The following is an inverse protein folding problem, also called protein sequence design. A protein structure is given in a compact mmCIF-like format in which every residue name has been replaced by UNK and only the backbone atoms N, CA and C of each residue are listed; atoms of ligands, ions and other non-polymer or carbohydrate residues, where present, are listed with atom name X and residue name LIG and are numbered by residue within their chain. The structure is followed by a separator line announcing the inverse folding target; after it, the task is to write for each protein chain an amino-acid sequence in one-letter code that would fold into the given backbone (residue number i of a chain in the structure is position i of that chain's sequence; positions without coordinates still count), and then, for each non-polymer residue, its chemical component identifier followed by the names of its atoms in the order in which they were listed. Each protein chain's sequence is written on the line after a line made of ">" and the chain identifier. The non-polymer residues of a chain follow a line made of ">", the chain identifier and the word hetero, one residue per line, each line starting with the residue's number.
data_IF_428661804738
#
_entry.id   IF_428661804738
#
_cell.length_a   1.000
_cell.length_b   1.000
_cell.length_c   1.000
_cell.angle_alpha   90.00
_cell.angle_beta   90.00
_cell.angle_gamma   90.00
#
_symmetry.space_group_name_H-M   'P 1'
#
loop_
_entity.id
_entity.type
_entity.pdbx_description
1 polymer ?
#
# COMPACT_ATOMS: atom_id res chain seq x y z
N UNK A 1 3.60 4.76 14.44
CA UNK A 1 3.14 4.68 13.69
C UNK A 1 2.47 3.79 12.59
N UNK A 2 0.57 3.98 12.15
CA UNK A 2 0.58 2.84 11.23
C UNK A 2 0.40 3.61 10.18
N UNK A 3 1.32 2.97 9.32
CA UNK A 3 1.46 2.97 7.56
C UNK A 3 1.16 2.00 6.93
N UNK A 4 0.75 1.71 5.55
CA UNK A 4 0.95 1.03 4.35
C UNK A 4 2.30 0.67 4.11
N UNK A 5 2.76 -1.04 3.95
CA UNK A 5 3.70 -1.29 3.37
C UNK A 5 4.38 -0.45 2.70
N UNK A 6 6.16 0.10 1.94
CA UNK A 6 6.51 1.12 1.29
C UNK A 6 8.16 0.90 1.25
N UNK A 7 8.72 1.23 0.09
CA UNK A 7 9.80 1.28 -0.01
C UNK A 7 10.37 2.03 -1.55
N UNK A 8 11.62 2.76 -1.09
CA UNK A 8 11.77 3.88 -2.25
C UNK A 8 12.35 3.27 -3.46
N UNK A 9 12.15 3.63 -4.19
CA UNK A 9 12.45 3.15 -5.69
C UNK A 9 14.12 3.63 -6.02
N UNK A 10 14.93 1.79 -5.83
CA UNK A 10 16.21 1.86 -6.89
C UNK A 10 16.23 2.54 -8.07
N UNK A 11 17.00 3.72 -7.74
CA UNK A 11 17.33 4.82 -8.98
C UNK A 11 17.71 3.99 -10.85
N UNK A 12 17.77 2.68 -10.62
CA UNK A 12 18.19 2.10 -11.67
C UNK A 12 17.30 0.84 -12.19
N UNK A 13 15.96 1.27 -11.67
CA UNK A 13 15.06 -0.06 -12.35
C UNK A 13 13.87 0.66 -12.63
N UNK A 14 13.52 1.89 -11.53
CA UNK A 14 11.70 1.86 -12.13
C UNK A 14 10.84 1.25 -11.57
N UNK A 15 11.23 0.28 -11.57
CA UNK A 15 10.14 -0.72 -11.38
C UNK A 15 9.43 -0.75 -10.28
N UNK A 16 7.97 0.21 -10.28
CA UNK A 16 7.30 0.38 -8.83
C UNK A 16 6.90 -0.58 -8.58
N UNK A 17 5.98 -1.37 -9.50
CA UNK A 17 5.20 -2.48 -9.36
C UNK A 17 6.03 -4.27 -8.34
N UNK A 18 7.25 -4.44 -8.96
CA UNK A 18 8.31 -5.29 -8.38
C UNK A 18 8.73 -4.67 -7.32
N UNK A 19 9.35 -3.34 -7.20
CA UNK A 19 9.30 -2.90 -5.63
C UNK A 19 7.98 -2.69 -4.79
N UNK A 20 6.84 -2.67 -4.84
CA UNK A 20 5.78 -2.87 -4.27
C UNK A 20 5.77 -4.08 -3.69
N UNK A 21 5.84 -5.11 -4.67
CA UNK A 21 5.69 -6.53 -4.58
C UNK A 21 6.75 -6.56 -3.11
N UNK A 22 8.00 -6.64 -3.55
CA UNK A 22 8.93 -6.78 -2.55
C UNK A 22 8.89 -6.33 -1.37
N UNK A 23 8.71 -4.62 -1.13
CA UNK A 23 8.55 -4.42 0.29
C UNK A 23 7.18 -4.87 0.96
N UNK A 24 6.05 -5.62 0.66
CA UNK A 24 5.13 -6.17 1.12
C UNK A 24 5.51 -7.41 1.84
N UNK A 25 6.45 -8.33 0.90
CA UNK A 25 7.16 -9.30 1.64
C UNK A 25 7.92 -9.44 2.23
N UNK A 26 8.80 -8.01 2.59
CA UNK A 26 9.32 -7.94 3.53
C UNK A 26 9.01 -7.59 5.12
N UNK A 27 8.31 -6.26 5.04
CA UNK A 27 7.59 -5.95 5.87
C UNK A 27 6.38 -6.33 6.53
N UNK A 28 5.69 -7.92 5.74
CA UNK A 28 4.73 -8.50 6.01
C UNK A 28 4.72 -10.08 6.19
N UNK A 29 5.62 -10.24 5.13
CA UNK A 29 5.58 -11.53 5.06
C UNK A 29 4.53 -12.38 3.90
N UNK A 30 3.90 -11.32 3.37
CA UNK A 30 3.07 -11.69 2.03
C UNK A 30 3.44 -11.69 1.06
N UNK A 31 2.94 -13.04 0.11
CA UNK A 31 3.78 -13.10 -1.04
C UNK A 31 2.37 -12.64 -1.87
N UNK A 32 2.78 -11.61 -2.92
CA UNK A 32 1.62 -11.03 -3.86
C UNK A 32 1.89 -11.52 -5.03
N UNK A 33 0.47 -11.73 -5.25
CA UNK A 33 0.80 -11.83 -7.08
C UNK A 33 0.73 -10.96 -7.92
N UNK A 34 1.89 -10.51 -8.68
CA UNK A 34 2.10 -9.20 -9.56
C UNK A 34 0.84 -8.54 -10.43
N UNK A 35 0.21 -9.96 -11.04
CA UNK A 35 -1.35 -9.33 -11.91
C UNK A 35 -2.42 -9.26 -10.87
N UNK A 36 -2.45 -9.11 -9.91
CA UNK A 36 -3.69 -9.14 -9.06
C UNK A 36 -3.41 -7.87 -8.29
N UNK A 37 -2.63 -7.25 -8.43
CA UNK A 37 -2.26 -5.51 -8.21
C UNK A 37 -3.19 -4.61 -9.23
N UNK A 38 -4.38 -3.52 -8.39
CA UNK A 38 -4.80 -2.75 -9.25
C UNK A 38 -3.78 -1.44 -8.88
N UNK A 39 -2.99 -1.00 -9.76
CA UNK A 39 -2.87 0.69 -9.55
C UNK A 39 -4.04 2.09 -9.41
N UNK A 40 -4.34 1.97 -8.35
CA UNK A 40 -4.50 3.32 -7.52
C UNK A 40 -5.13 4.70 -7.95
N UNK A 41 -3.40 4.78 -8.24
CA UNK A 41 -2.94 5.94 -8.61
C UNK A 41 -3.10 6.64 -10.13
N UNK A 42 -3.61 5.21 -10.70
CA UNK A 42 -3.82 5.01 -12.79
C UNK A 42 -5.10 5.63 -12.75
N UNK A 43 -6.13 5.39 -11.75
CA UNK A 43 -7.35 6.84 -11.35
C UNK A 43 -7.55 8.29 -11.92
N UNK A 44 -6.35 8.52 -11.19
CA UNK A 44 -6.25 9.84 -11.62
C UNK A 44 -5.86 10.57 -13.20
N UNK A 45 -6.01 11.48 -13.50
CA UNK A 45 -6.21 12.22 -14.32
C UNK A 45 -4.25 11.62 -15.10
N UNK A 46 -4.30 11.79 -15.93
CA UNK A 46 -3.06 11.40 -16.68
C UNK A 46 -1.70 12.68 -16.74
N UNK A 47 -2.65 13.74 -16.91
CA UNK A 47 -2.10 14.82 -16.72
C UNK A 47 -1.49 15.17 -15.24
N UNK A 48 -1.63 14.50 -13.89
CA UNK A 48 -1.18 14.42 -12.75
C UNK A 48 -0.06 13.52 -12.42
N UNK A 49 0.42 12.96 -13.57
CA UNK A 49 1.77 11.51 -13.59
C UNK A 49 1.23 10.46 -13.40
N UNK A 50 0.00 10.00 -12.88
CA UNK A 50 -0.57 9.34 -12.24
C UNK A 50 0.37 9.25 -10.57
N UNK A 51 0.57 9.74 -9.52
CA UNK A 51 1.39 10.16 -8.46
C UNK A 51 0.71 10.92 -7.60
N UNK A 52 0.77 10.67 -6.37
CA UNK A 52 0.72 11.52 -5.08
C UNK A 52 1.93 12.38 -4.61
N UNK A 53 1.30 13.57 -4.44
CA UNK A 53 2.50 14.03 -4.13
C UNK A 53 1.80 14.69 -2.03
N UNK A 54 2.85 14.18 -1.52
CA UNK A 54 2.69 13.89 -0.03
C UNK A 54 2.42 15.66 0.64
N UNK A 55 2.82 16.38 -0.13
CA UNK A 55 3.11 18.37 0.06
C UNK A 55 3.77 18.63 -0.58
N UNK A 56 3.17 19.17 -1.80
CA UNK A 56 4.40 20.09 -3.05
C UNK A 56 5.24 20.82 -2.82
N UNK A 57 4.83 21.68 -1.58
CA UNK A 57 5.33 23.10 -1.07
C UNK A 57 6.62 22.76 -0.21
N UNK A 58 6.40 20.94 0.49
CA UNK A 58 8.23 20.87 1.36
C UNK A 58 8.61 19.51 0.91
N UNK A 59 8.22 18.52 -0.58
CA UNK A 59 8.90 17.54 -0.95
C UNK A 59 8.27 17.83 -2.49
N UNK A 60 9.09 16.98 -3.44
CA UNK A 60 9.14 16.56 -4.92
C UNK A 60 8.82 15.15 -5.03
N UNK A 61 8.68 14.00 -3.61
CA UNK A 61 8.59 13.20 -3.56
C UNK A 61 6.53 12.61 -4.34
N UNK A 62 7.05 12.06 -5.01
CA UNK A 62 6.26 10.99 -6.34
C UNK A 62 5.86 9.98 -5.26
N UNK A 63 4.56 9.43 -4.73
CA UNK A 63 4.02 8.37 -4.31
C UNK A 63 2.89 7.54 -5.45
N UNK A 64 3.45 6.17 -5.69
CA UNK A 64 2.23 5.29 -6.44
C UNK A 64 2.17 4.57 -5.60
N UNK A 65 0.63 4.25 -5.66
CA UNK A 65 -0.56 3.58 -4.66
C UNK A 65 -1.08 2.26 -5.24
N UNK A 66 -1.01 1.05 -4.43
CA UNK A 66 -0.82 -0.03 -5.33
C UNK A 66 -2.22 -0.82 -4.40
N UNK A 67 -3.14 -1.05 -4.89
CA UNK A 67 -4.12 -2.19 -4.23
C UNK A 67 -4.64 -3.48 -4.21
N UNK A 68 -4.00 -4.11 -3.22
CA UNK A 68 -3.75 -5.98 -3.62
C UNK A 68 -5.01 -6.82 -3.07
N UNK A 69 -5.99 -7.66 -3.31
CA UNK A 69 -7.36 -8.03 -2.72
C UNK A 69 -7.12 -9.46 -2.74
N UNK A 70 -6.46 -9.87 -2.16
CA UNK A 70 -6.59 -11.88 -2.06
C UNK A 70 -7.75 -12.22 -0.80
N UNK A 71 -7.93 -13.14 -0.78
CA UNK A 71 -8.18 -14.23 0.15
C UNK A 71 -7.42 -15.14 0.86
N UNK A 72 -7.27 -15.22 2.33
CA UNK A 72 -6.42 -15.58 3.09
C UNK A 72 -6.96 -16.60 4.21
N UNK A 73 -6.89 -17.56 4.70
CA UNK A 73 -7.24 -18.51 5.44
C UNK A 73 -6.88 -17.55 6.82
N UNK A 74 -8.06 -17.57 7.66
CA UNK A 74 -8.32 -16.81 9.17
C UNK A 74 -7.08 -16.87 10.15
N UNK A 75 -6.75 -18.21 10.17
CA UNK A 75 -5.15 -18.50 10.84
C UNK A 75 -4.06 -17.64 10.57
N UNK A 76 -3.93 -17.71 9.21
CA UNK A 76 -3.11 -16.39 8.47
C UNK A 76 -3.25 -15.39 9.10
N UNK A 77 -4.14 -14.45 8.78
CA UNK A 77 -4.78 -13.05 9.59
C UNK A 77 -4.18 -12.88 11.11
N UNK A 78 -4.09 -14.00 11.75
CA UNK A 78 -4.35 -14.31 13.12
C UNK A 78 -2.66 -14.48 13.52
N UNK A 79 -2.05 -15.26 12.14
CA UNK A 79 -0.47 -15.13 12.43
C UNK A 79 0.11 -13.67 11.97
N UNK A 80 -0.38 -12.74 10.93
CA UNK A 80 0.01 -11.47 10.44
C UNK A 80 0.49 -10.90 11.76
N UNK A 81 -1.12 -10.41 13.08
CA UNK A 81 -1.21 -10.09 13.84
C UNK A 81 -0.43 -9.63 14.98
N UNK A 82 0.90 -8.43 14.56
CA UNK A 82 1.59 -8.25 16.11
C UNK A 82 2.83 -8.57 15.27
N UNK A 83 3.11 -9.75 14.01
CA UNK A 83 4.23 -10.09 13.88
C UNK A 83 5.05 -9.26 13.90
N UNK A 84 6.84 -9.31 14.46
CA UNK A 84 7.80 -8.22 13.90
C UNK A 84 8.88 -9.04 12.34
N UNK A 85 8.85 -7.76 11.52
CA UNK A 85 9.04 -7.93 10.45
C UNK A 85 10.02 -6.63 9.96
N UNK A 86 10.74 -6.71 8.65
CA UNK A 86 11.70 -5.64 8.26
C UNK A 86 13.00 -5.85 8.44
N UNK A 87 14.07 -5.32 7.91
CA UNK A 87 15.63 -5.99 7.77
C UNK A 87 15.92 -5.31 9.42
N UNK A 88 16.12 -6.21 10.22
CA UNK A 88 16.49 -5.53 11.72
C UNK A 88 18.15 -5.04 11.45
N UNK A 89 18.33 -5.84 10.34
CA UNK A 89 20.26 -5.35 10.08
C UNK A 89 20.36 -3.90 9.32
N UNK A 90 19.30 -3.47 9.08
CA UNK A 90 19.10 -2.09 8.46
C UNK A 90 18.51 -0.97 9.47
N UNK A 91 18.30 -1.81 10.58
CA UNK A 91 17.68 -0.39 11.86
C UNK A 91 15.88 -0.14 11.91
N UNK A 92 15.46 -1.12 10.72
CA UNK A 92 13.69 -1.39 10.42
C UNK A 92 13.37 -2.05 11.18
N UNK A 93 12.34 -1.52 12.32
CA UNK A 93 11.73 -2.44 13.10
C UNK A 93 10.09 -2.28 13.19
N UNK A 94 9.30 -3.18 12.39
CA UNK A 94 8.20 -3.22 11.73
C UNK A 94 7.57 -4.26 12.48
N UNK A 95 6.48 -3.46 12.73
CA UNK A 95 5.51 -4.61 13.51
C UNK A 95 3.81 -4.32 12.44
N UNK A 96 3.83 -6.06 12.19
CA UNK A 96 2.45 -5.83 11.00
C UNK A 96 1.31 -5.45 12.07
N UNK A 97 0.52 -4.77 11.56
CA UNK A 97 -0.97 -4.84 12.23
C UNK A 97 -1.90 -5.00 11.48
N UNK A 98 -2.92 -6.16 11.35
CA UNK A 98 -3.95 -5.97 10.31
C UNK A 98 -5.22 -5.24 11.17
N UNK A 99 -5.69 -4.87 10.12
CA UNK A 99 -6.49 -3.56 11.09
C UNK A 99 -8.02 -3.78 10.23
N UNK A 100 -9.30 -3.92 10.61
CA UNK A 100 -10.70 -3.56 9.86
C UNK A 100 -10.70 -3.05 8.74
N UNK A 101 -11.46 -2.86 7.19
CA UNK A 101 -10.73 -2.13 6.68
C UNK A 101 -12.14 -0.66 7.04
N UNK A 102 -13.21 -0.82 7.67
CA UNK A 102 -13.88 0.45 7.93
C UNK A 102 -13.59 1.01 9.09
N UNK A 103 -12.69 0.71 9.97
CA UNK A 103 -12.06 1.11 11.23
C UNK A 103 -10.51 2.37 10.52
N UNK A 104 -10.03 1.61 9.45
CA UNK A 104 -8.31 2.17 9.23
C UNK A 104 -8.49 3.44 9.25
N UNK A 105 -9.36 3.89 8.28
CA UNK A 105 -9.18 5.80 8.58
C UNK A 105 -9.32 6.65 9.70
N UNK A 106 -9.38 5.60 10.72
CA UNK A 106 -9.93 5.82 12.06
C UNK A 106 -8.35 5.82 13.08
N UNK A 107 -7.08 4.94 12.31
CA UNK A 107 -6.22 4.61 12.96
C UNK A 107 -5.05 4.98 12.99
N UNK A 108 -5.13 6.00 11.70
CA UNK A 108 -3.83 6.70 11.49
C UNK A 108 -4.24 8.10 10.99
N UNK A 109 -2.93 8.98 11.03
CA UNK A 109 -2.32 9.96 10.35
C UNK A 109 -1.84 10.13 9.00
N UNK A 110 -1.39 9.07 8.72
CA UNK A 110 -0.71 8.87 7.95
C UNK A 110 -0.83 9.19 6.19
N UNK A 111 -0.32 10.10 5.15
CA UNK A 111 -1.38 10.55 4.42
C UNK A 111 -1.17 9.22 3.13
N UNK A 112 -0.25 8.62 3.24
CA UNK A 112 -0.58 7.55 2.22
C UNK A 112 -1.34 6.35 2.15
N UNK A 113 -1.45 5.81 3.82
CA UNK A 113 -3.32 5.25 3.89
C UNK A 113 -4.40 6.27 3.77
N UNK A 114 -4.68 7.39 4.12
CA UNK A 114 -5.65 8.28 4.36
C UNK A 114 -6.29 8.66 2.25
N UNK A 115 -4.91 8.76 1.69
CA UNK A 115 -5.03 9.01 0.14
C UNK A 115 -5.41 7.78 -0.42
N UNK A 116 -5.32 6.05 0.01
CA UNK A 116 -4.66 5.23 -1.02
C UNK A 116 -6.60 4.60 -0.34
N UNK A 117 -7.31 4.75 0.71
CA UNK A 117 -9.01 4.67 0.80
C UNK A 117 -9.37 5.79 0.15
N UNK A 118 -9.09 7.07 -0.25
CA UNK A 118 -10.24 8.19 -0.84
C UNK A 118 -10.10 7.44 -2.09
N UNK A 119 -8.57 7.49 -3.23
CA UNK A 119 -8.89 6.81 -4.07
C UNK A 119 -9.70 5.34 -4.43
N UNK A 120 -9.12 4.42 -3.18
CA UNK A 120 -10.07 3.67 -3.73
C UNK A 120 -11.26 3.46 -3.52
N UNK A 121 -11.92 4.00 -2.76
CA UNK A 121 -13.71 4.16 -2.32
C UNK A 121 -14.57 5.29 -3.38
N UNK A 122 -13.63 6.41 -3.95
CA UNK A 122 -13.84 6.96 -5.42
C UNK A 122 -14.09 5.51 -6.39
N UNK A 123 -13.18 5.14 -6.79
CA UNK A 123 -12.60 4.14 -8.02
C UNK A 123 -13.87 3.00 -7.94
N UNK A 124 -14.02 2.61 -6.52
CA UNK A 124 -15.38 1.83 -6.40
C UNK A 124 -16.69 2.50 -6.13
N UNK A 125 -16.90 3.68 -5.97
CA UNK A 125 -18.17 4.26 -6.36
C UNK A 125 -18.65 3.96 -7.71
N UNK A 126 -17.86 4.74 -8.64
CA UNK A 126 -17.70 4.70 -9.58
C UNK A 126 -17.65 3.78 -10.77
N UNK A 127 -17.70 2.39 -9.98
CA UNK A 127 -17.33 1.26 -10.77
C UNK A 127 -16.90 0.86 -11.43
N UNK A 128 -15.14 1.25 -11.32
CA UNK A 128 -13.38 0.73 -11.68
C UNK A 128 -12.74 0.05 -11.24
N UNK A 129 -13.30 -0.30 -9.76
CA UNK A 129 -12.96 -1.20 -8.91
C UNK A 129 -14.48 -2.58 -8.57
N UNK A 130 -14.09 -3.27 -9.12
CA UNK A 130 -15.63 -4.40 -9.11
C UNK A 130 -15.39 -4.90 -7.99
N UNK A 131 -16.58 -5.38 -7.01
CA UNK A 131 -16.20 -6.57 -5.53
C UNK A 131 -15.96 -7.66 -6.53
N UNK A 132 -15.08 -8.42 -5.68
CA UNK A 132 -15.08 -9.59 -6.33
C UNK A 132 -15.82 -10.06 -5.19
N UNK A 133 -16.87 -10.99 -5.90
CA UNK A 133 -18.21 -11.63 -5.38
C UNK A 133 -17.44 -13.09 -4.53
#
# INVERSE_FOLDING_TARGET
>A
MLELPAGMLDDDKGDIVGTAVREVQEETGLHLNIDDLVDLTAFLDTSTGNQVFPSPGGCDEGIGLFLYRGSVDKEIIRQLQGKETGLRDHGELIQVHVVPYRDLWRKTADAKVLTAIALYEMAKRDGLIRHRD
#
